data_IF_843750590046
#
_entry.id   IF_843750590046
#
_cell.length_a   1.000
_cell.length_b   1.000
_cell.length_c   1.000
_cell.angle_alpha   90.00
_cell.angle_beta   90.00
_cell.angle_gamma   90.00
#
_symmetry.space_group_name_H-M   'P 1'
#
loop_
_entity.id
_entity.type
_entity.pdbx_description
1 polymer ?
#
# COMPACT_ATOMS: atom_id res chain seq x y z
N UNK A 1 -16.70 -21.87 -8.36
CA UNK A 1 -15.71 -20.53 -7.88
C UNK A 1 -14.45 -20.78 -8.71
N UNK A 2 -13.76 -20.05 -8.90
CA UNK A 2 -12.69 -19.81 -9.51
C UNK A 2 -11.71 -19.92 -7.98
N UNK A 3 -10.30 -19.80 -8.25
CA UNK A 3 -9.34 -19.80 -7.16
C UNK A 3 -9.22 -18.79 -6.71
N UNK A 4 -8.92 -17.97 -8.13
CA UNK A 4 -9.07 -16.46 -7.57
C UNK A 4 -9.83 -15.96 -6.37
N UNK A 5 -11.14 -16.00 -7.39
CA UNK A 5 -12.57 -15.65 -5.75
C UNK A 5 -12.50 -15.93 -4.62
N UNK A 6 -11.82 -17.71 -4.54
CA UNK A 6 -12.07 -18.36 -3.35
C UNK A 6 -10.64 -16.97 -2.29
N UNK A 7 -9.72 -16.78 -3.15
CA UNK A 7 -8.69 -16.20 -2.60
C UNK A 7 -9.33 -14.69 -1.97
N UNK A 8 -9.48 -14.04 -2.80
CA UNK A 8 -10.13 -12.90 -2.62
C UNK A 8 -11.37 -12.64 -1.61
N UNK A 9 -12.24 -13.89 -1.75
CA UNK A 9 -13.33 -13.88 -0.64
C UNK A 9 -12.21 -13.99 1.07
N UNK A 10 -11.36 -15.02 0.68
CA UNK A 10 -10.72 -15.35 2.12
C UNK A 10 -10.19 -14.05 2.68
N UNK A 11 -9.31 -12.69 2.19
CA UNK A 11 -8.72 -11.62 2.20
C UNK A 11 -10.41 -10.68 2.80
N UNK A 12 -10.89 -10.94 2.11
CA UNK A 12 -12.19 -10.08 2.44
C UNK A 12 -12.60 -10.52 3.80
N UNK A 13 -12.87 -11.81 3.85
CA UNK A 13 -13.80 -12.44 5.27
C UNK A 13 -12.56 -12.37 6.62
N UNK A 14 -11.37 -12.67 6.09
CA UNK A 14 -10.10 -12.79 7.54
C UNK A 14 -10.21 -11.06 7.68
N UNK A 15 -10.43 -9.83 7.43
CA UNK A 15 -10.34 -8.54 7.06
C UNK A 15 -11.83 -8.21 8.11
N UNK A 16 -12.57 -8.89 7.72
CA UNK A 16 -14.07 -8.39 8.26
C UNK A 16 -13.95 -9.33 9.90
N UNK A 17 -13.64 -10.62 9.82
CA UNK A 17 -13.43 -10.99 11.17
C UNK A 17 -12.70 -10.77 11.99
N UNK A 18 -11.47 -9.76 11.86
CA UNK A 18 -10.60 -8.69 12.77
C UNK A 18 -11.13 -8.16 13.25
N UNK A 19 -12.16 -7.17 12.14
CA UNK A 19 -12.35 -5.99 12.25
C UNK A 19 -13.89 -6.31 13.31
N UNK A 20 -15.08 -7.11 13.10
CA UNK A 20 -15.88 -7.61 14.05
C UNK A 20 -15.39 -7.88 15.20
N UNK A 21 -14.37 -8.75 15.48
CA UNK A 21 -13.47 -9.45 16.80
C UNK A 21 -13.13 -8.31 17.62
N UNK A 22 -12.83 -7.09 16.85
CA UNK A 22 -12.07 -6.22 17.43
C UNK A 22 -13.13 -5.03 18.38
N UNK A 23 -14.71 -5.36 17.41
CA UNK A 23 -15.78 -4.50 17.43
C UNK A 23 -15.01 -2.82 17.38
N UNK A 24 -14.17 -2.79 16.43
CA UNK A 24 -13.62 -1.26 15.66
C UNK A 24 -12.80 -1.71 14.77
N UNK A 25 -12.57 -0.82 13.90
CA UNK A 25 -11.94 -1.12 12.38
C UNK A 25 -11.92 -0.33 11.94
N UNK A 26 -12.00 -0.63 10.20
CA UNK A 26 -12.32 0.02 9.08
C UNK A 26 -12.70 -0.99 7.88
N UNK A 27 -13.85 -1.42 7.51
CA UNK A 27 -13.88 -3.21 6.62
C UNK A 27 -14.30 -2.51 5.35
N UNK A 28 -14.39 -1.00 5.04
CA UNK A 28 -14.71 -0.98 3.86
C UNK A 28 -13.52 -0.82 2.35
N UNK A 29 -12.40 0.05 2.61
CA UNK A 29 -11.06 -0.43 1.54
C UNK A 29 -10.37 -2.08 1.81
N UNK A 30 -10.72 -2.67 3.07
CA UNK A 30 -10.43 -4.31 2.74
C UNK A 30 -11.39 -4.96 2.27
N UNK A 31 -12.55 -4.72 1.87
CA UNK A 31 -13.37 -5.31 0.95
C UNK A 31 -12.99 -5.07 -0.34
N UNK A 32 -13.32 -3.64 -0.57
CA UNK A 32 -13.33 -2.83 -2.13
C UNK A 32 -11.34 -3.19 -2.86
N UNK A 33 -10.59 -3.24 -2.12
CA UNK A 33 -9.27 -2.84 -2.37
C UNK A 33 -8.43 -5.05 -2.26
N UNK A 34 -9.50 -5.69 -2.17
CA UNK A 34 -8.60 -6.95 -1.87
C UNK A 34 -8.04 -7.48 -3.25
N UNK A 35 -9.16 -7.47 -4.11
CA UNK A 35 -8.84 -7.72 -5.30
C UNK A 35 -7.33 -7.34 -6.21
N UNK A 36 -7.54 -5.90 -6.37
CA UNK A 36 -6.07 -5.52 -6.60
C UNK A 36 -5.14 -5.77 -5.63
N UNK A 37 -4.92 -6.21 -4.38
CA UNK A 37 -4.40 -6.62 -3.44
C UNK A 37 -3.74 -7.90 -3.48
N UNK A 38 -4.87 -8.95 -4.02
CA UNK A 38 -4.18 -9.96 -4.18
C UNK A 38 -3.60 -10.12 -5.27
N UNK A 39 -3.67 -9.48 -6.60
CA UNK A 39 -3.03 -9.74 -7.80
C UNK A 39 -1.67 -8.93 -7.51
N UNK A 40 -1.54 -8.27 -6.85
CA UNK A 40 -0.10 -7.20 -6.54
C UNK A 40 1.02 -8.44 -5.88
N UNK A 41 -0.02 -9.13 -4.48
CA UNK A 41 1.25 -9.97 -3.98
C UNK A 41 1.45 -11.45 -4.32
N UNK A 42 0.39 -12.00 -5.63
CA UNK A 42 0.16 -13.11 -5.89
C UNK A 42 0.72 -13.03 -7.63
N UNK A 43 0.83 -12.11 -8.19
CA UNK A 43 1.72 -11.89 -9.47
C UNK A 43 2.50 -11.11 -9.86
N UNK A 44 2.48 -10.45 -8.78
CA UNK A 44 3.54 -8.64 -9.48
C UNK A 44 4.68 -8.51 -8.81
N UNK A 45 4.17 -8.54 -7.46
CA UNK A 45 5.70 -7.65 -6.77
C UNK A 45 6.42 -9.49 -6.47
N UNK A 46 7.69 -8.88 -6.30
CA UNK A 46 8.65 -9.79 -6.24
C UNK A 46 9.64 -9.12 -4.63
N UNK A 47 9.06 -10.52 -3.85
CA UNK A 47 8.91 -10.52 -2.41
C UNK A 47 9.40 -11.74 -1.92
N UNK A 48 9.92 -12.26 -0.40
CA UNK A 48 10.34 -12.77 0.39
C UNK A 48 9.62 -12.78 1.58
N UNK A 49 8.62 -13.74 1.88
CA UNK A 49 8.22 -13.64 2.83
C UNK A 49 9.07 -14.72 4.17
N UNK A 50 10.07 -15.02 3.94
CA UNK A 50 11.11 -15.42 4.45
C UNK A 50 12.70 -14.72 4.75
N UNK A 51 12.63 -13.49 4.18
CA UNK A 51 13.43 -12.37 4.02
C UNK A 51 12.80 -11.33 3.41
N UNK A 52 12.26 -11.03 4.61
CA UNK A 52 11.23 -9.79 4.45
C UNK A 52 12.28 -8.63 4.93
N UNK A 53 13.78 -8.16 5.19
CA UNK A 53 14.41 -7.43 4.82
C UNK A 53 15.26 -7.83 3.74
N UNK A 54 14.75 -8.69 2.56
CA UNK A 54 16.06 -8.52 1.06
C UNK A 54 15.61 -7.49 0.38
N UNK A 55 17.02 -6.83 0.50
CA UNK A 55 17.63 -5.70 0.09
C UNK A 55 16.73 -4.91 -1.52
N UNK A 56 16.56 -6.05 -2.37
CA UNK A 56 15.80 -5.97 -3.65
C UNK A 56 14.28 -6.26 -3.95
N UNK A 57 13.83 -6.82 -2.66
CA UNK A 57 12.29 -6.55 -2.51
C UNK A 57 11.76 -5.20 -3.08
N UNK A 58 10.57 -5.98 -3.59
CA UNK A 58 9.82 -4.91 -4.03
C UNK A 58 8.69 -4.23 -2.65
N UNK A 59 8.64 -2.84 -2.85
CA UNK A 59 8.07 -2.43 -1.57
C UNK A 59 6.11 -2.18 -1.60
N UNK A 60 5.69 -2.56 -1.10
CA UNK A 60 4.32 -2.30 -0.66
C UNK A 60 4.12 -1.10 0.86
N UNK A 61 3.98 -0.14 -0.01
CA UNK A 61 2.96 1.14 1.02
C UNK A 61 1.68 1.33 1.29
N UNK A 62 0.74 1.39 2.62
CA UNK A 62 -0.41 1.11 2.96
C UNK A 62 -1.01 2.62 2.92
N UNK A 63 -1.10 3.84 2.33
CA UNK A 63 -0.84 4.90 2.68
C UNK A 63 -2.34 5.05 3.47
N UNK A 64 -3.47 4.47 3.09
CA UNK A 64 -4.58 4.61 3.56
C UNK A 64 -4.25 3.85 4.82
N UNK A 65 -3.63 3.82 5.51
CA UNK A 65 -3.14 3.10 6.82
C UNK A 65 -4.07 2.36 7.52
N UNK A 66 -5.05 2.75 8.01
CA UNK A 66 -7.02 2.82 8.35
C UNK A 66 -7.15 1.47 8.15
N UNK A 67 -6.82 1.25 6.62
CA UNK A 67 -7.15 -0.54 6.15
C UNK A 67 -6.26 -1.65 6.29
N UNK A 68 -5.60 -1.55 7.50
CA UNK A 68 -4.21 -2.11 7.45
C UNK A 68 -4.78 -4.11 8.18
N UNK A 69 -6.09 -4.48 8.11
CA UNK A 69 -6.78 -5.40 8.42
C UNK A 69 -6.55 -6.25 7.21
N UNK A 70 -6.97 -5.49 5.88
CA UNK A 70 -6.78 -5.87 4.53
C UNK A 70 -4.75 -6.38 4.22
N UNK A 71 -3.74 -5.40 4.97
CA UNK A 71 -2.61 -5.64 4.84
C UNK A 71 -2.16 -7.27 5.30
N UNK A 72 -2.70 -6.72 6.63
CA UNK A 72 -2.54 -7.91 7.69
C UNK A 72 -2.66 -9.63 7.34
N UNK A 73 -4.34 -9.43 6.32
CA UNK A 73 -4.47 -10.60 5.88
C UNK A 73 -4.04 -11.00 4.65
N UNK A 74 -3.11 -10.04 3.65
CA UNK A 74 -1.93 -10.26 2.61
C UNK A 74 -1.01 -10.90 3.41
N UNK A 75 0.08 -10.46 4.49
CA UNK A 75 1.22 -10.60 5.36
C UNK A 75 0.60 -12.64 5.53
N UNK A 76 -0.59 -12.78 6.31
CA UNK A 76 -0.93 -14.10 6.76
C UNK A 76 -0.57 -14.66 5.66
N UNK A 77 -1.55 -14.28 4.85
CA UNK A 77 -1.67 -15.31 3.62
C UNK A 77 -0.71 -15.80 2.54
N UNK A 78 0.44 -15.07 2.37
CA UNK A 78 1.66 -15.05 1.64
C UNK A 78 2.87 -15.69 1.96
N UNK A 79 2.54 -16.03 3.91
CA UNK A 79 3.26 -16.95 4.87
C UNK A 79 4.61 -15.73 5.33
N UNK A 80 4.47 -14.28 5.35
CA UNK A 80 4.94 -13.62 6.83
C UNK A 80 5.01 -14.78 8.12
N UNK A 81 5.86 -14.31 8.63
CA UNK A 81 5.75 -14.57 10.30
C UNK A 81 4.73 -13.49 11.07
N UNK A 82 3.51 -13.71 10.35
CA UNK A 82 2.06 -13.37 11.35
C UNK A 82 1.16 -14.48 11.24
N UNK A 83 0.92 -14.92 12.46
CA UNK A 83 -0.41 -16.16 12.50
C UNK A 83 -1.58 -15.65 12.59
N UNK A 84 -2.18 -16.60 12.47
CA UNK A 84 -4.12 -16.60 12.52
C UNK A 84 -3.84 -16.42 14.34
N UNK A 85 -3.57 -16.12 15.11
CA UNK A 85 -3.26 -15.99 16.50
C UNK A 85 -3.48 -14.84 16.71
N UNK A 86 -2.02 -14.11 15.99
CA UNK A 86 -1.71 -12.46 16.07
C UNK A 86 -2.72 -11.87 14.99
N UNK A 87 -3.59 -12.51 13.68
CA UNK A 87 -4.63 -11.66 13.46
C UNK A 87 -5.65 -11.57 14.56
N UNK A 88 -5.91 -12.22 15.12
CA UNK A 88 -7.08 -12.43 16.22
C UNK A 88 -7.06 -11.38 17.18
N UNK A 89 -5.98 -11.14 17.13
CA UNK A 89 -5.80 -9.92 18.56
C UNK A 89 -5.29 -8.41 18.01
N UNK A 90 -6.12 -8.39 16.42
CA UNK A 90 -6.04 -7.35 15.90
C UNK A 90 -6.77 -5.94 16.57
N UNK A 91 -5.71 -5.00 16.92
CA UNK A 91 -6.48 -3.54 17.40
C UNK A 91 -6.15 -3.46 18.94
N UNK A 92 -5.32 -4.89 19.53
CA UNK A 92 -5.53 -5.21 20.87
C UNK A 92 -4.44 -4.66 21.35
N UNK A 93 -4.22 -4.26 22.42
CA UNK A 93 -2.38 -3.76 23.29
C UNK A 93 -1.46 -4.19 23.13
N UNK A 94 -0.63 -3.96 22.57
CA UNK A 94 1.05 -4.82 22.18
C UNK A 94 1.14 -5.87 21.56
N UNK A 95 -0.42 -6.40 20.56
CA UNK A 95 -0.24 -6.99 19.28
C UNK A 95 0.33 -6.51 18.58
N UNK A 96 0.80 -7.88 17.70
CA UNK A 96 1.03 -7.33 16.38
C UNK A 96 0.95 -6.94 15.02
N UNK A 97 -0.54 -6.71 14.85
CA UNK A 97 -1.62 -6.35 14.60
C UNK A 97 -2.17 -4.76 14.98
N UNK A 98 -1.44 -3.90 15.27
CA UNK A 98 -1.89 -2.55 15.82
C UNK A 98 -2.73 -2.03 14.93
N UNK A 99 -3.65 -1.15 15.03
CA UNK A 99 -4.82 -0.18 14.56
C UNK A 99 -4.62 0.23 13.23
N UNK A 100 -2.63 0.69 13.27
CA UNK A 100 -2.90 1.21 11.48
C UNK A 100 -0.94 0.13 11.47
N UNK A 101 -0.47 -0.09 10.47
CA UNK A 101 0.09 0.00 10.17
C UNK A 101 1.73 -0.04 10.95
N UNK A 102 2.73 -0.57 11.46
CA UNK A 102 3.93 -0.72 12.25
C UNK A 102 4.89 -0.86 12.07
N UNK A 103 5.97 -0.64 11.29
CA UNK A 103 6.83 -1.67 10.75
C UNK A 103 8.27 -2.00 11.71
N UNK A 104 8.24 -1.25 12.84
CA UNK A 104 8.95 -1.74 13.84
C UNK A 104 7.74 -2.98 14.84
N UNK A 105 7.08 -3.49 14.18
CA UNK A 105 6.07 -4.66 15.15
C UNK A 105 5.75 -5.56 13.92
N UNK A 106 5.32 -5.41 12.81
CA UNK A 106 4.41 -6.44 12.08
C UNK A 106 5.59 -6.49 10.85
N UNK A 107 6.91 -8.08 10.98
CA UNK A 107 6.77 -8.32 9.73
C UNK A 107 6.67 -7.76 8.16
N UNK A 108 6.85 -7.38 7.54
CA UNK A 108 6.67 -6.93 6.25
C UNK A 108 5.76 -5.49 5.88
N UNK A 109 5.52 -5.21 6.96
CA UNK A 109 5.43 -4.04 6.77
C UNK A 109 6.40 -2.49 6.71
N UNK A 110 6.28 -1.83 5.69
CA UNK A 110 7.37 -1.04 5.10
C UNK A 110 7.25 0.10 5.54
N UNK A 111 6.28 0.77 6.17
CA UNK A 111 6.09 2.01 6.42
C UNK A 111 5.18 2.04 7.19
N UNK A 112 4.88 2.76 8.65
CA UNK A 112 4.17 2.75 9.36
C UNK A 112 3.16 4.40 9.19
N UNK A 113 2.31 3.88 8.65
CA UNK A 113 1.07 4.56 8.49
C UNK A 113 -0.02 4.92 9.26
N UNK A 114 -1.37 5.66 8.66
CA UNK A 114 -2.24 5.90 9.73
C UNK A 114 -2.85 7.38 9.53
N UNK A 115 -1.48 8.16 9.58
CA UNK A 115 -1.88 10.58 9.05
C UNK A 115 -2.07 9.67 7.62
N UNK A 116 -3.27 10.36 7.22
CA UNK A 116 -3.46 10.25 5.55
C UNK A 116 -2.33 11.09 4.61
N UNK A 117 -2.11 10.47 3.54
CA UNK A 117 -1.02 10.91 2.51
C UNK A 117 0.40 10.54 3.02
N UNK A 118 0.94 10.72 3.91
CA UNK A 118 2.26 9.99 4.15
C UNK A 118 2.23 9.01 3.88
N UNK A 119 1.59 7.74 3.91
CA UNK A 119 1.94 6.78 3.25
C UNK A 119 2.66 6.88 1.72
N UNK A 120 2.08 7.74 0.78
CA UNK A 120 2.17 7.76 -0.17
C UNK A 120 3.51 8.89 -0.90
N UNK A 121 4.07 10.03 0.23
CA UNK A 121 4.61 10.46 0.44
C UNK A 121 6.12 10.19 0.65
N UNK A 122 6.08 8.49 1.45
CA UNK A 122 7.26 7.62 1.66
C UNK A 122 7.35 6.82 0.69
N UNK A 123 6.27 6.25 0.05
CA UNK A 123 6.60 5.69 -1.18
C UNK A 123 7.64 6.22 -2.73
N UNK A 124 7.21 7.72 -2.23
CA UNK A 124 7.81 8.56 -3.38
C UNK A 124 9.40 8.58 -2.71
N UNK A 125 9.42 8.32 -1.36
CA UNK A 125 10.99 8.52 -1.00
C UNK A 125 12.03 7.38 -1.25
N UNK A 126 10.71 6.42 -1.06
CA UNK A 126 11.69 4.82 -1.63
C UNK A 126 11.64 5.07 -3.02
N UNK A 127 11.30 5.36 -3.66
CA UNK A 127 11.47 5.10 -5.25
C UNK A 127 12.55 6.52 -6.11
N UNK A 128 12.61 7.01 -4.80
CA UNK A 128 14.02 7.96 -4.97
C UNK A 128 14.87 7.62 -4.31
N UNK A 129 15.00 6.86 -3.72
CA UNK A 129 15.95 5.97 -3.14
C UNK A 129 16.49 5.16 -4.25
N UNK A 130 15.61 4.23 -4.35
CA UNK A 130 15.73 2.83 -5.85
C UNK A 130 16.76 3.48 -6.60
N UNK A 131 16.11 4.62 -7.25
CA UNK A 131 16.72 5.43 -8.43
C UNK A 131 17.98 5.82 -8.22
N UNK A 132 18.24 5.80 -7.07
CA UNK A 132 19.74 6.89 -6.84
C UNK A 132 20.74 5.29 -6.35
N UNK A 133 20.19 4.57 -5.94
CA UNK A 133 20.94 3.38 -5.58
C UNK A 133 21.37 2.52 -7.26
N UNK A 134 20.50 2.22 -7.82
CA UNK A 134 19.95 1.94 -9.05
C UNK A 134 21.61 2.74 -9.89
N UNK A 135 21.31 3.94 -9.98
CA UNK A 135 22.34 4.69 -10.17
C UNK A 135 24.08 4.76 -9.86
N UNK A 136 24.24 4.29 -8.96
CA UNK A 136 25.47 3.99 -7.68
C UNK A 136 26.10 2.40 -7.92
N UNK A 137 24.46 1.65 -8.04
CA UNK A 137 25.42 0.42 -7.97
C UNK A 137 25.25 -0.56 -9.05
N UNK A 138 24.47 0.02 -10.07
CA UNK A 138 23.78 -1.21 -11.41
C UNK A 138 25.23 -1.05 -12.06
N UNK A 139 25.91 -1.92 -13.22
CA UNK A 139 26.89 -1.46 -14.21
C UNK A 139 26.11 -2.11 -15.54
N UNK A 140 26.99 -2.30 -16.76
CA UNK A 140 26.88 -2.52 -17.59
C UNK A 140 26.56 -4.71 -17.56
N UNK A 141 27.10 -5.23 -16.81
CA UNK A 141 27.19 -6.20 -16.28
C UNK A 141 26.72 -6.55 -15.29
N UNK A 142 26.35 -5.88 -14.62
CA UNK A 142 25.20 -6.31 -13.33
C UNK A 142 24.08 -5.05 -13.18
N UNK A 143 23.41 -4.83 -14.47
CA UNK A 143 22.27 -4.11 -14.85
C UNK A 143 21.09 -4.04 -13.37
N UNK A 144 20.81 -5.17 -12.95
CA UNK A 144 19.47 -5.64 -12.31
C UNK A 144 20.08 -5.77 -10.75
N UNK A 145 21.00 -5.00 -9.90
CA UNK A 145 21.47 -5.62 -8.07
C UNK A 145 20.32 -4.59 -7.54
N UNK A 146 20.02 -3.16 -8.12
CA UNK A 146 19.05 -2.65 -7.84
C UNK A 146 18.13 -2.48 -8.66
N UNK A 147 16.72 -2.77 -8.18
CA UNK A 147 15.54 -3.27 -9.38
C UNK A 147 14.25 -3.44 -8.99
N UNK A 148 13.87 -2.83 -7.74
CA UNK A 148 12.07 -3.18 -6.99
C UNK A 148 11.70 -1.69 -7.47
N UNK A 149 10.59 -2.08 -7.52
CA UNK A 149 9.29 -1.30 -7.53
C UNK A 149 8.86 -0.74 -5.88
N UNK A 150 8.10 0.55 -6.09
CA UNK A 150 7.46 0.83 -5.09
C UNK A 150 5.90 0.76 -5.52
N UNK A 151 5.25 -0.04 -4.49
CA UNK A 151 3.76 -0.44 -5.05
C UNK A 151 2.98 0.54 -3.29
N UNK A 152 2.16 1.88 -3.71
CA UNK A 152 1.45 2.18 -2.81
C UNK A 152 -0.22 2.51 -2.96
N UNK A 153 -0.90 1.80 -2.24
CA UNK A 153 -2.28 1.79 -2.12
C UNK A 153 -2.68 3.00 -1.58
N UNK A 154 -3.56 3.55 -1.92
CA UNK A 154 -4.22 5.32 -1.35
C UNK A 154 -6.28 5.32 -1.79
N UNK A 155 -6.32 6.00 -0.78
CA UNK A 155 -7.47 6.41 -1.16
C UNK A 155 -7.90 8.35 -1.20
N UNK A 156 -9.42 8.23 -1.14
CA UNK A 156 -9.45 10.14 -1.52
C UNK A 156 -8.99 10.70 -0.36
N UNK A 157 -8.86 10.31 0.87
CA UNK A 157 -8.94 10.98 1.78
C UNK A 157 -7.34 11.08 2.01
N UNK A 158 -6.14 10.52 1.51
CA UNK A 158 -4.94 10.44 1.25
C UNK A 158 -4.28 11.59 -0.26
N UNK A 159 -5.59 11.93 -0.72
CA UNK A 159 -4.76 12.52 -2.03
C UNK A 159 -5.59 14.03 -1.44
N UNK A 160 -6.37 14.02 -0.42
CA UNK A 160 -6.53 15.75 -0.11
C UNK A 160 -5.60 16.46 0.95
N UNK A 161 -4.70 15.75 1.08
CA UNK A 161 -3.54 15.92 1.65
C UNK A 161 -2.24 16.89 0.99
N UNK A 162 -2.02 18.15 1.78
CA UNK A 162 -1.20 18.76 0.78
C UNK A 162 0.28 18.50 0.53
N UNK A 163 0.83 17.29 1.72
CA UNK A 163 1.87 16.96 1.37
C UNK A 163 2.02 15.39 -0.04
N UNK A 164 0.88 15.13 -0.23
CA UNK A 164 0.46 13.89 -1.25
C UNK A 164 0.31 14.83 -2.83
N UNK A 165 0.20 16.26 -2.75
CA UNK A 165 0.40 16.95 -4.08
C UNK A 165 1.87 17.38 -4.55
N UNK A 166 2.67 17.49 -3.13
CA UNK A 166 4.06 18.21 -3.29
C UNK A 166 4.60 16.65 -3.89
N UNK A 167 4.75 15.91 -2.99
CA UNK A 167 5.15 14.75 -3.11
C UNK A 167 4.89 14.13 -4.88
N UNK A 168 4.04 13.75 -5.04
CA UNK A 168 3.54 13.52 -6.70
C UNK A 168 4.18 14.61 -7.72
N UNK A 169 4.05 15.77 -7.37
CA UNK A 169 4.63 16.54 -8.42
C UNK A 169 6.08 16.47 -8.13
N UNK A 170 6.74 16.08 -7.48
CA UNK A 170 8.30 15.99 -7.15
C UNK A 170 8.48 14.16 -7.89
N UNK A 171 7.87 13.51 -7.64
CA UNK A 171 8.03 12.21 -8.50
C UNK A 171 7.52 12.34 -10.29
N UNK A 172 6.61 12.62 -10.51
CA UNK A 172 6.76 13.57 -11.93
C UNK A 172 8.09 14.22 -12.69
N UNK A 173 8.48 15.07 -11.51
CA UNK A 173 9.89 15.95 -11.94
C UNK A 173 10.84 15.24 -12.29
N UNK A 174 10.76 14.03 -11.09
CA UNK A 174 11.86 12.94 -11.85
C UNK A 174 11.69 12.31 -12.05
N UNK A 175 10.76 11.84 -12.60
CA UNK A 175 10.32 10.86 -13.53
C UNK A 175 10.94 8.95 -12.56
N UNK A 176 10.20 8.94 -11.58
CA UNK A 176 10.27 7.79 -11.07
C UNK A 176 9.34 6.57 -11.63
N UNK A 177 9.50 6.25 -12.50
CA UNK A 177 8.98 5.40 -12.85
C UNK A 177 8.37 4.08 -12.82
N UNK A 178 9.32 3.72 -11.62
CA UNK A 178 9.05 2.36 -10.74
C UNK A 178 8.22 2.62 -9.48
N UNK A 179 7.62 3.64 -9.31
CA UNK A 179 6.53 4.32 -8.61
C UNK A 179 5.07 4.23 -9.37
N UNK A 180 4.36 2.70 -8.38
CA UNK A 180 2.89 2.51 -8.87
C UNK A 180 2.26 3.12 -7.94
N UNK A 181 1.52 3.77 -7.86
CA UNK A 181 0.26 3.85 -7.67
C UNK A 181 -1.12 3.43 -8.01
N UNK A 182 -1.69 2.58 -7.17
CA UNK A 182 -3.32 1.89 -6.86
C UNK A 182 -3.80 3.06 -6.24
N UNK A 183 -4.94 4.01 -6.65
CA UNK A 183 -6.04 4.86 -6.49
C UNK A 183 -7.75 4.36 -5.99
N UNK A 184 -7.77 3.81 -4.74
CA UNK A 184 -9.05 3.68 -4.28
C UNK A 184 -10.21 4.54 -4.34
N UNK A 185 -10.66 5.21 -5.71
CA UNK A 185 -11.89 6.03 -5.68
C UNK A 185 -13.14 5.86 -5.49
N UNK A 186 -13.47 5.54 -4.25
CA UNK A 186 -14.27 5.62 -3.79
C UNK A 186 -15.85 6.32 -3.23
N UNK A 187 -14.90 7.82 -3.63
CA UNK A 187 -16.16 8.98 -3.15
C UNK A 187 -16.41 9.25 -2.06
N UNK A 188 -15.68 8.47 -1.14
CA UNK A 188 -16.01 8.67 0.45
C UNK A 188 -14.23 8.94 1.52
N UNK A 189 -14.94 9.51 2.86
CA UNK A 189 -14.39 10.05 3.61
C UNK A 189 -14.90 9.30 5.28
N UNK A 190 -14.66 10.12 5.80
CA UNK A 190 -14.85 9.43 7.80
C UNK A 190 -16.33 9.82 8.03
N UNK A 191 -16.48 11.46 6.62
CA UNK A 191 -17.63 12.12 7.50
C UNK A 191 -18.67 12.36 6.10
N UNK A 192 -18.68 11.67 5.07
CA UNK A 192 -19.50 10.91 4.08
C UNK A 192 -18.40 11.22 2.69
N UNK A 193 -19.27 11.58 1.85
CA UNK A 193 -19.15 12.05 -0.11
C UNK A 193 -18.00 13.13 0.25
N UNK A 194 -17.19 12.89 -1.19
CA UNK A 194 -16.16 13.67 -0.97
C UNK A 194 -16.25 15.17 -0.93
N UNK A 195 -17.29 15.15 -2.20
CA UNK A 195 -17.98 16.45 -2.49
C UNK A 195 -18.18 17.85 -1.56
N UNK A 196 -18.59 17.19 0.10
CA UNK A 196 -18.85 18.05 0.98
C UNK A 196 -16.87 18.22 1.23
N UNK A 197 -16.05 18.11 0.87
CA UNK A 197 -14.71 18.57 1.15
C UNK A 197 -13.48 18.93 0.14
N UNK A 198 -13.76 18.42 -1.02
CA UNK A 198 -12.76 18.20 -1.65
C UNK A 198 -13.73 17.97 -3.52
N UNK A 199 -13.83 18.93 -3.98
CA UNK A 199 -14.15 19.05 -5.75
C UNK A 199 -13.25 19.20 -6.73
N UNK A 200 -11.53 18.98 -6.24
CA UNK A 200 -10.62 18.88 -7.26
C UNK A 200 -10.72 17.36 -8.24
N UNK A 201 -10.76 17.51 -9.26
CA UNK A 201 -10.26 16.57 -10.71
C UNK A 201 -8.90 15.81 -10.20
N UNK A 202 -9.01 15.03 -8.70
CA UNK A 202 -7.94 13.99 -8.45
C UNK A 202 -7.31 13.58 -9.83
N UNK A 203 -7.92 12.56 -10.69
CA UNK A 203 -7.86 12.19 -11.65
C UNK A 203 -6.55 12.92 -12.76
N UNK A 204 -6.80 14.33 -12.69
CA UNK A 204 -6.52 15.16 -13.47
C UNK A 204 -5.09 15.30 -13.24
N UNK A 205 -5.36 16.12 -12.14
CA UNK A 205 -3.93 16.40 -11.12
C UNK A 205 -2.80 15.55 -10.84
N UNK A 206 -3.57 14.37 -10.75
CA UNK A 206 -2.22 12.73 -10.36
C UNK A 206 -1.74 12.58 -11.76
N UNK A 207 -2.59 12.58 -12.83
CA UNK A 207 -2.34 12.03 -14.29
C UNK A 207 -1.00 13.49 -14.78
N UNK A 208 -1.42 14.43 -13.96
CA UNK A 208 -0.71 15.44 -14.80
C UNK A 208 0.43 15.99 -14.15
N UNK A 209 0.85 15.28 -12.75
CA UNK A 209 2.13 15.35 -11.82
C UNK A 209 3.02 14.33 -12.01
N UNK A 210 2.30 12.65 -12.08
CA UNK A 210 3.19 11.75 -12.55
C UNK A 210 3.34 11.12 -13.77
N UNK A 211 2.38 12.45 -15.13
CA UNK A 211 2.41 11.64 -16.19
C UNK A 211 3.96 11.49 -17.07
N UNK A 212 4.97 11.37 -16.93
CA UNK A 212 5.94 10.98 -17.60
C UNK A 212 6.45 9.84 -17.52
N UNK A 213 6.29 8.78 -16.33
CA UNK A 213 7.08 7.86 -16.04
C UNK A 213 6.46 6.63 -14.74
N UNK A 214 5.28 7.28 -14.24
CA UNK A 214 4.59 6.77 -13.06
C UNK A 214 3.55 5.92 -13.62
N UNK A 215 2.97 4.62 -12.83
CA UNK A 215 2.14 4.15 -13.22
C UNK A 215 0.76 4.62 -12.41
N UNK A 216 0.09 4.74 -12.77
CA UNK A 216 -1.57 5.38 -11.81
C UNK A 216 -2.74 3.99 -12.40
N UNK A 217 -2.94 3.42 -11.05
CA UNK A 217 -4.40 2.35 -11.34
C UNK A 217 -5.28 2.67 -10.59
N UNK A 218 -6.55 2.92 -11.15
CA UNK A 218 -8.14 2.98 -10.39
C UNK A 218 -8.58 2.17 -10.10
N UNK A 219 -9.31 1.96 -8.92
CA UNK A 219 -10.29 0.87 -8.61
C UNK A 219 -11.40 1.31 -8.37
#
# INVERSE_FOLDING_TARGET
>A
MSLVNSCVDTIRVLSADMVEKANSGHPGAPMGCAPITHVLFSEVMNYSAKNPSWANRDRFVLSNGHSCALLYSMLHLTGYDLSIEDLKQFRQLGSRTPGHPENIVTPGVEVSTGPLGQGLSNAVGMAMAEKHLAAVFNTADFPHIVDHHTFVLCGDGCLQEGVTSEASSLAGHLGLGKLIVCYDDNHITIDGDTDLSFTEGTHTILYSLLYYNTLLLYI
#
